data_IF_349428430682
#
_entry.id   IF_349428430682
#
_cell.length_a   1.000
_cell.length_b   1.000
_cell.length_c   1.000
_cell.angle_alpha   90.00
_cell.angle_beta   90.00
_cell.angle_gamma   90.00
#
_symmetry.space_group_name_H-M   'P 1'
#
loop_
_entity.id
_entity.type
_entity.pdbx_description
1 polymer ?
#
# COMPACT_ATOMS: atom_id res chain seq x y z
N UNK A 1 -2.41 -64.59 36.44
CA UNK A 1 -3.05 -63.28 35.88
C UNK A 1 -1.83 -62.32 34.76
N UNK A 2 -1.58 -63.14 33.90
CA UNK A 2 -0.62 -61.59 33.34
C UNK A 2 -0.98 -60.67 33.01
N UNK A 3 -1.28 -59.24 33.43
CA UNK A 3 -1.74 -57.94 32.56
C UNK A 3 -0.83 -57.25 31.88
N UNK A 4 -1.53 -57.37 30.19
CA UNK A 4 -0.71 -57.05 28.98
C UNK A 4 -1.16 -55.46 29.03
N UNK A 5 -0.11 -54.16 29.34
CA UNK A 5 -0.47 -53.05 29.23
C UNK A 5 -0.11 -52.61 28.12
N UNK A 6 -0.93 -51.51 27.15
CA UNK A 6 -1.23 -51.64 25.93
C UNK A 6 -0.23 -49.78 25.56
N UNK A 7 1.14 -50.44 24.84
CA UNK A 7 1.78 -49.10 24.34
C UNK A 7 0.84 -48.23 24.05
N UNK A 8 0.98 -46.93 24.47
CA UNK A 8 0.30 -45.75 24.01
C UNK A 8 1.41 -44.75 22.79
N UNK A 9 1.30 -45.16 21.74
CA UNK A 9 2.29 -44.85 20.55
C UNK A 9 1.92 -43.05 20.48
N UNK A 10 2.40 -41.96 21.60
CA UNK A 10 2.27 -40.79 21.97
C UNK A 10 2.87 -40.16 20.57
N UNK A 11 1.79 -39.70 19.36
CA UNK A 11 2.09 -39.15 18.20
C UNK A 11 2.40 -37.66 18.42
N UNK A 12 3.63 -37.64 18.38
CA UNK A 12 4.12 -36.11 18.55
C UNK A 12 3.45 -34.97 17.38
N UNK A 13 2.58 -34.34 17.46
CA UNK A 13 2.66 -33.55 16.42
C UNK A 13 3.34 -32.13 16.42
N UNK A 14 4.83 -32.60 15.78
CA UNK A 14 5.36 -31.02 15.91
C UNK A 14 4.57 -30.08 14.60
N UNK A 15 3.97 -28.62 15.50
CA UNK A 15 4.00 -27.45 14.76
C UNK A 15 4.16 -27.45 13.72
N UNK A 16 4.22 -27.30 12.29
CA UNK A 16 4.44 -26.89 11.31
C UNK A 16 4.20 -25.02 11.50
N UNK A 17 5.38 -24.15 11.97
CA UNK A 17 5.67 -22.85 12.10
C UNK A 17 5.92 -22.64 10.36
N UNK A 18 4.50 -22.30 9.83
CA UNK A 18 4.61 -21.22 8.04
C UNK A 18 5.63 -20.19 8.37
N UNK A 19 7.04 -20.32 8.42
CA UNK A 19 7.83 -19.09 8.15
C UNK A 19 7.80 -18.03 7.05
N UNK A 20 6.99 -16.58 7.92
CA UNK A 20 7.14 -15.79 6.35
C UNK A 20 7.86 -15.72 5.79
N UNK A 21 7.79 -15.72 4.29
CA UNK A 21 8.97 -15.77 3.05
C UNK A 21 9.47 -14.24 3.03
N UNK A 22 10.77 -14.54 2.82
CA UNK A 22 11.47 -13.14 2.87
C UNK A 22 11.22 -12.34 1.36
N UNK A 23 10.39 -11.14 1.57
CA UNK A 23 9.94 -10.51 0.12
C UNK A 23 11.00 -9.62 -0.06
N UNK A 24 11.92 -9.21 0.53
CA UNK A 24 13.03 -8.21 0.44
C UNK A 24 13.74 -8.42 -0.99
N UNK A 25 14.43 -9.55 -1.29
CA UNK A 25 14.90 -9.67 -2.89
C UNK A 25 13.86 -8.91 -4.29
N UNK A 26 12.30 -9.27 -4.05
CA UNK A 26 11.38 -8.76 -4.75
C UNK A 26 10.67 -7.30 -4.65
N UNK A 27 10.99 -6.86 -3.66
CA UNK A 27 11.03 -5.39 -3.46
C UNK A 27 12.42 -4.75 -3.63
N UNK A 28 13.14 -5.29 -3.71
CA UNK A 28 14.65 -4.48 -4.31
C UNK A 28 14.50 -4.69 -6.03
N UNK A 29 13.91 -5.34 -6.30
CA UNK A 29 13.70 -5.55 -7.82
C UNK A 29 12.75 -4.89 -7.98
N UNK A 30 11.77 -4.57 -7.50
CA UNK A 30 10.36 -3.88 -7.89
C UNK A 30 10.96 -2.11 -7.49
N UNK A 31 11.82 -2.14 -6.81
CA UNK A 31 12.28 -0.62 -6.25
C UNK A 31 13.31 0.01 -7.72
N UNK A 32 14.23 -0.85 -8.12
CA UNK A 32 14.91 -0.86 -9.28
C UNK A 32 14.41 -0.84 -10.74
N UNK A 33 12.87 -1.31 -10.68
CA UNK A 33 12.09 -1.60 -11.81
C UNK A 33 11.46 0.31 -11.54
N UNK A 34 11.37 0.68 -10.63
CA UNK A 34 10.42 2.03 -10.64
C UNK A 34 11.36 2.83 -10.99
N UNK A 35 12.59 2.80 -10.37
CA UNK A 35 13.44 3.83 -10.10
C UNK A 35 13.93 4.50 -12.02
N UNK A 36 14.11 3.04 -12.49
CA UNK A 36 14.14 2.96 -14.02
C UNK A 36 12.92 3.69 -14.82
N UNK A 37 12.04 3.61 -14.52
CA UNK A 37 10.27 4.15 -15.18
C UNK A 37 10.74 5.62 -14.89
N UNK A 38 10.87 5.91 -13.04
CA UNK A 38 10.56 7.83 -12.67
C UNK A 38 11.88 7.93 -13.73
N UNK A 39 12.94 7.58 -13.75
CA UNK A 39 13.94 8.32 -14.22
C UNK A 39 14.08 8.60 -15.94
N UNK A 40 13.14 7.64 -17.05
CA UNK A 40 13.00 7.68 -17.73
C UNK A 40 11.95 9.08 -18.19
N UNK A 41 10.66 8.73 -17.57
CA UNK A 41 9.48 9.62 -17.60
C UNK A 41 10.11 11.33 -17.30
N UNK A 42 10.94 11.19 -16.13
CA UNK A 42 11.17 12.49 -15.47
C UNK A 42 12.26 12.98 -16.74
N UNK A 43 12.72 12.47 -17.77
CA UNK A 43 13.60 12.89 -18.64
C UNK A 43 12.92 13.17 -19.78
N UNK A 44 11.91 12.60 -20.16
CA UNK A 44 11.08 12.98 -20.96
C UNK A 44 9.82 14.22 -20.31
N UNK A 45 9.40 13.74 -19.43
CA UNK A 45 8.95 15.40 -18.70
C UNK A 45 9.46 16.87 -18.99
N UNK A 46 10.63 16.52 -18.64
CA UNK A 46 11.32 17.92 -18.45
C UNK A 46 11.60 18.17 -19.74
N UNK A 47 12.16 17.55 -21.19
CA UNK A 47 11.99 17.78 -22.15
C UNK A 47 10.65 18.81 -22.85
N UNK A 48 9.64 17.94 -22.41
CA UNK A 48 8.29 18.39 -23.15
C UNK A 48 7.51 19.63 -22.35
N UNK A 49 8.29 19.70 -21.01
CA UNK A 49 8.00 20.92 -19.98
C UNK A 49 8.43 22.57 -20.71
N UNK A 50 9.44 21.94 -21.02
CA UNK A 50 10.50 23.30 -21.61
C UNK A 50 9.87 23.87 -23.03
N UNK A 51 8.63 23.14 -23.25
CA UNK A 51 7.61 23.66 -24.75
C UNK A 51 6.71 24.12 -24.35
N UNK A 52 6.12 23.54 -22.63
CA UNK A 52 5.02 23.97 -22.30
C UNK A 52 4.27 22.82 -21.61
N UNK A 53 3.12 22.87 -20.41
CA UNK A 53 2.59 22.17 -19.92
C UNK A 53 1.71 21.50 -20.88
N UNK A 54 1.09 21.94 -21.91
CA UNK A 54 0.36 21.56 -22.67
C UNK A 54 0.73 20.34 -23.85
N UNK A 55 2.30 20.45 -24.05
CA UNK A 55 3.18 19.73 -25.21
C UNK A 55 3.29 18.26 -23.88
N UNK A 56 3.29 18.55 -22.37
CA UNK A 56 4.07 17.30 -21.46
C UNK A 56 2.83 16.55 -21.34
N UNK A 57 1.37 16.65 -21.73
CA UNK A 57 0.13 15.39 -21.69
C UNK A 57 0.74 14.42 -22.17
N UNK A 58 1.39 14.73 -23.57
CA UNK A 58 1.66 13.74 -24.60
C UNK A 58 2.80 12.86 -24.09
N UNK A 59 3.36 13.54 -22.96
CA UNK A 59 4.71 12.18 -22.29
C UNK A 59 3.86 11.04 -21.36
N UNK A 60 3.11 11.54 -20.79
CA UNK A 60 1.77 11.00 -19.98
C UNK A 60 0.92 9.70 -20.93
N UNK A 61 0.52 10.40 -21.97
CA UNK A 61 -0.23 9.45 -23.25
C UNK A 61 0.12 8.61 -23.89
N UNK A 62 1.61 9.33 -24.51
CA UNK A 62 2.28 8.07 -25.44
C UNK A 62 3.02 7.22 -24.92
N UNK A 63 4.43 8.14 -24.70
CA UNK A 63 5.79 7.78 -24.05
C UNK A 63 5.56 7.00 -22.31
N UNK A 64 4.68 7.44 -21.69
CA UNK A 64 4.75 6.55 -20.38
C UNK A 64 4.04 5.37 -20.45
N UNK A 65 3.08 4.12 -21.69
CA UNK A 65 3.20 3.10 -21.50
C UNK A 65 4.02 2.84 -22.53
N UNK A 66 4.85 3.51 -23.41
CA UNK A 66 5.87 2.49 -24.00
C UNK A 66 6.97 2.22 -23.41
N UNK A 67 7.99 3.35 -22.58
CA UNK A 67 8.37 3.17 -21.13
C UNK A 67 8.23 1.98 -20.74
N UNK A 68 6.84 1.83 -20.39
CA UNK A 68 5.90 0.74 -19.96
C UNK A 68 6.28 -0.30 -20.35
N UNK A 69 6.27 -0.32 -21.24
CA UNK A 69 6.09 -1.77 -22.10
C UNK A 69 7.52 -2.11 -22.39
N UNK A 70 8.47 -1.62 -22.37
CA UNK A 70 10.02 -1.56 -22.77
C UNK A 70 10.33 -2.44 -21.36
N UNK A 71 10.28 -1.86 -20.24
CA UNK A 71 11.05 -2.06 -18.96
C UNK A 71 10.28 -3.90 -18.46
N UNK A 72 9.00 -3.87 -19.12
CA UNK A 72 8.12 -4.82 -18.73
C UNK A 72 8.59 -6.02 -19.36
N UNK A 73 8.85 -5.73 -20.77
CA UNK A 73 9.65 -6.41 -21.33
C UNK A 73 10.94 -6.90 -21.03
N UNK A 74 11.74 -6.31 -20.29
CA UNK A 74 13.02 -6.77 -20.04
C UNK A 74 13.17 -7.38 -18.36
N UNK A 75 12.11 -6.82 -17.74
CA UNK A 75 12.04 -7.62 -16.35
C UNK A 75 11.02 -8.34 -15.99
N UNK A 76 10.19 -9.01 -16.58
CA UNK A 76 9.27 -9.29 -16.38
C UNK A 76 8.48 -8.86 -15.60
N UNK A 77 8.35 -8.17 -14.50
CA UNK A 77 7.35 -6.85 -13.80
C UNK A 77 6.24 -6.57 -14.99
N UNK A 78 4.85 -6.59 -14.61
CA UNK A 78 4.00 -5.47 -14.95
C UNK A 78 4.08 -4.47 -14.31
N UNK A 79 3.84 -3.33 -14.78
CA UNK A 79 3.77 -1.65 -14.37
C UNK A 79 1.77 -1.25 -14.55
N UNK A 80 1.61 -0.72 -13.64
CA UNK A 80 0.15 0.15 -13.75
C UNK A 80 0.89 1.36 -12.87
N UNK A 81 -0.13 2.37 -12.83
CA UNK A 81 -0.07 3.82 -12.50
C UNK A 81 -1.45 3.69 -11.52
N UNK A 82 -2.38 2.90 -11.04
CA UNK A 82 -4.07 3.77 -11.03
C UNK A 82 -3.61 4.23 -9.67
N UNK A 83 -4.77 5.62 -10.02
CA UNK A 83 -5.61 7.06 -9.52
C UNK A 83 -6.79 6.91 -8.99
N UNK A 84 -6.73 7.13 -7.36
CA UNK A 84 -8.05 7.47 -7.22
C UNK A 84 -8.94 8.53 -7.41
N UNK A 85 -8.47 9.51 -8.12
CA UNK A 85 -8.86 10.76 -9.51
C UNK A 85 -7.88 10.30 -10.47
N UNK A 86 -8.71 9.80 -11.63
CA UNK A 86 -8.00 9.44 -12.84
C UNK A 86 -8.16 9.89 -13.79
N UNK A 87 -7.21 10.46 -14.73
CA UNK A 87 -7.08 11.49 -16.15
C UNK A 87 -7.40 10.01 -17.38
N UNK A 88 -6.88 8.75 -17.04
CA UNK A 88 -7.08 8.07 -17.78
C UNK A 88 -8.33 6.89 -17.39
N UNK A 89 -9.02 6.62 -17.86
CA UNK A 89 -10.34 5.52 -17.12
C UNK A 89 -9.51 4.18 -17.03
N UNK A 90 -8.67 3.62 -17.87
CA UNK A 90 -7.64 2.71 -17.87
C UNK A 90 -6.69 2.63 -16.73
N UNK A 91 -6.55 3.59 -15.74
CA UNK A 91 -6.05 3.66 -14.74
C UNK A 91 -6.62 3.60 -13.58
N UNK A 92 -7.92 3.48 -13.80
CA UNK A 92 -8.74 3.12 -12.50
C UNK A 92 -8.14 1.77 -11.67
N UNK A 93 -8.29 1.85 -10.37
CA UNK A 93 -7.23 0.90 -9.30
C UNK A 93 -8.65 -0.30 -9.63
N UNK A 94 -7.81 -1.58 -9.61
CA UNK A 94 -8.70 -2.83 -9.17
C UNK A 94 -9.06 -2.48 -7.60
N UNK A 95 -10.01 -3.87 -6.73
CA UNK A 95 -10.29 -3.61 -5.78
C UNK A 95 -9.19 -3.93 -4.70
N UNK A 96 -8.70 -4.40 -5.11
CA UNK A 96 -6.77 -4.26 -4.04
C UNK A 96 -6.00 -3.02 -4.44
N UNK A 97 -5.85 -2.77 -5.82
CA UNK A 97 -5.24 -1.31 -5.62
C UNK A 97 -5.66 0.07 -5.04
N UNK A 98 -7.18 -0.24 -4.94
CA UNK A 98 -8.09 0.64 -4.17
C UNK A 98 -7.82 1.06 -2.51
N UNK A 99 -8.03 -0.68 -2.72
CA UNK A 99 -7.71 -0.82 -1.07
C UNK A 99 -6.42 -0.41 -0.15
N UNK A 100 -5.53 -0.65 -0.56
CA UNK A 100 -3.91 -0.38 -0.83
C UNK A 100 -3.56 1.19 -0.76
N UNK A 101 -4.30 1.95 -1.80
CA UNK A 101 -4.49 3.20 -1.63
C UNK A 101 -5.32 4.29 -1.08
N UNK A 102 -6.14 3.94 -0.63
CA UNK A 102 -7.30 4.56 0.32
C UNK A 102 -5.91 3.78 1.83
N UNK A 103 -5.66 3.04 2.52
CA UNK A 103 -4.55 2.68 3.01
C UNK A 103 -3.53 3.82 3.12
N UNK A 104 -2.76 4.44 2.16
CA UNK A 104 -2.08 5.27 2.27
C UNK A 104 -2.11 6.76 1.88
N UNK A 105 -3.75 6.72 2.04
CA UNK A 105 -4.41 8.15 2.03
C UNK A 105 -4.57 8.32 3.81
N UNK A 106 -5.26 7.55 4.18
CA UNK A 106 -5.07 7.17 5.34
C UNK A 106 -4.30 7.44 6.64
N UNK A 107 -2.98 6.73 6.10
CA UNK A 107 -1.56 6.76 7.03
C UNK A 107 -0.91 8.30 6.45
N UNK A 108 -0.78 8.63 5.50
CA UNK A 108 -0.84 10.18 5.13
C UNK A 108 -1.70 11.20 6.00
N UNK A 109 -2.64 11.39 6.37
CA UNK A 109 -3.18 11.98 6.69
C UNK A 109 -3.19 12.16 8.17
N UNK A 110 -2.57 10.57 9.22
CA UNK A 110 -2.25 10.65 10.30
C UNK A 110 -0.70 10.98 10.22
N UNK A 111 0.02 11.56 9.47
CA UNK A 111 1.19 11.99 9.30
C UNK A 111 2.19 11.56 9.26
N UNK A 112 2.03 10.07 8.51
CA UNK A 112 2.98 9.00 7.87
C UNK A 112 3.57 10.12 6.74
N UNK A 113 5.13 9.98 6.08
CA UNK A 113 5.56 10.58 4.88
C UNK A 113 5.02 9.47 4.02
N UNK A 114 4.38 10.13 3.05
CA UNK A 114 3.78 9.61 1.63
C UNK A 114 5.17 8.66 0.88
N UNK A 115 6.55 9.11 1.01
CA UNK A 115 7.22 8.84 0.22
C UNK A 115 7.98 7.19 0.65
N UNK A 116 7.64 7.32 1.79
CA UNK A 116 7.90 5.71 2.65
C UNK A 116 6.48 4.96 2.44
N UNK A 117 5.56 4.95 2.24
CA UNK A 117 4.29 4.68 1.86
C UNK A 117 4.68 3.87 0.64
N UNK A 118 4.54 2.11 1.03
CA UNK A 118 4.91 0.82 0.46
C UNK A 118 4.23 -0.20 0.78
N UNK A 119 3.87 -1.33 -0.12
CA UNK A 119 3.40 -2.41 0.34
C UNK A 119 3.94 -3.54 -0.36
N UNK A 120 4.26 -4.70 -0.04
CA UNK A 120 4.84 -5.97 -0.93
C UNK A 120 4.02 -7.15 -0.57
N UNK A 121 3.28 -7.65 -1.15
CA UNK A 121 2.39 -8.68 -0.70
C UNK A 121 2.62 -10.04 -1.96
N UNK A 122 2.68 -11.25 -1.48
CA UNK A 122 2.73 -12.30 -2.57
C UNK A 122 1.40 -13.52 -2.13
N UNK A 123 0.52 -13.52 -2.92
CA UNK A 123 -0.31 -14.53 -3.47
C UNK A 123 0.05 -16.10 -4.06
N UNK A 124 -0.23 -17.07 -3.48
CA UNK A 124 -0.16 -18.37 -4.17
C UNK A 124 -1.51 -18.76 -4.84
N UNK A 125 -1.03 -19.30 -6.25
CA UNK A 125 -2.23 -20.17 -7.14
C UNK A 125 -1.24 -21.18 -7.63
N UNK A 126 -1.55 -22.16 -7.04
CA UNK A 126 -1.08 -23.76 -7.36
C UNK A 126 0.18 -23.09 -7.61
N UNK A 127 0.95 -23.71 -8.62
CA UNK A 127 2.29 -23.43 -8.56
C UNK A 127 2.80 -22.51 -9.43
N UNK A 128 2.55 -21.41 -9.01
CA UNK A 128 2.37 -19.75 -9.26
C UNK A 128 2.46 -19.27 -7.54
N UNK A 129 3.21 -17.90 -7.63
CA UNK A 129 3.21 -16.67 -6.77
C UNK A 129 3.04 -15.47 -7.56
N UNK A 130 2.36 -14.70 -7.11
CA UNK A 130 1.84 -13.69 -7.15
C UNK A 130 2.98 -12.62 -6.53
N UNK A 131 3.85 -11.88 -6.79
CA UNK A 131 4.47 -10.93 -6.28
C UNK A 131 4.02 -9.42 -6.65
N UNK A 132 2.94 -8.77 -5.51
CA UNK A 132 2.54 -7.36 -5.83
C UNK A 132 2.84 -6.33 -4.35
N UNK A 133 3.44 -5.56 -5.68
CA UNK A 133 4.45 -4.37 -5.17
C UNK A 133 3.51 -2.92 -4.95
N UNK A 134 3.10 -2.11 -4.31
CA UNK A 134 2.69 -0.54 -4.69
C UNK A 134 3.49 0.01 -3.94
N UNK A 135 3.46 1.52 -4.53
CA UNK A 135 4.18 2.73 -3.58
C UNK A 135 3.58 3.45 -4.50
N UNK A 136 3.26 4.70 -3.34
CA UNK A 136 2.62 6.29 -3.30
C UNK A 136 3.12 6.90 -4.49
N UNK A 137 2.77 7.36 -5.52
CA UNK A 137 3.15 8.91 -5.50
C UNK A 137 2.89 10.07 -5.02
N UNK A 138 3.61 11.12 -5.07
CA UNK A 138 3.34 12.70 -4.26
C UNK A 138 3.23 12.93 -5.22
N UNK A 139 2.50 14.14 -4.98
CA UNK A 139 2.18 15.00 -6.01
C UNK A 139 3.90 16.12 -5.70
N UNK A 140 4.48 16.84 -6.83
CA UNK A 140 5.64 17.90 -5.96
C UNK A 140 4.86 19.16 -6.89
N UNK A 141 6.37 20.50 -6.92
CA UNK A 141 5.19 21.72 -7.11
C UNK A 141 5.44 21.46 -8.75
N UNK A 142 5.80 21.01 -9.21
CA UNK A 142 5.84 20.87 -11.21
C UNK A 142 4.48 19.93 -11.58
N UNK A 143 3.97 19.11 -10.61
CA UNK A 143 2.80 18.53 -11.10
C UNK A 143 1.39 19.18 -11.10
N UNK A 144 1.34 20.16 -9.68
CA UNK A 144 0.25 20.95 -10.14
C UNK A 144 -0.16 22.18 -11.19
N UNK A 145 1.11 22.15 -12.10
CA UNK A 145 0.94 22.85 -13.62
C UNK A 145 -0.43 22.41 -14.23
N UNK A 146 -0.37 20.82 -14.29
CA UNK A 146 -1.33 19.96 -14.63
C UNK A 146 -2.67 19.39 -13.86
N UNK A 147 -2.19 19.08 -12.95
CA UNK A 147 -3.28 18.66 -11.51
C UNK A 147 -3.27 19.07 -10.24
N UNK A 148 -2.89 20.78 -10.07
CA UNK A 148 -3.52 21.65 -9.51
C UNK A 148 -4.45 22.04 -9.67
N UNK A 149 -4.85 22.98 -8.52
CA UNK A 149 -6.56 23.67 -8.54
C UNK A 149 -6.70 25.20 -9.53
N UNK A 150 -5.63 25.94 -9.80
CA UNK A 150 -5.67 26.76 -10.65
C UNK A 150 -4.04 26.28 -11.99
N UNK A 151 -5.06 25.82 -12.90
CA UNK A 151 -4.44 25.05 -14.07
C UNK A 151 -4.67 26.24 -15.32
N UNK A 152 -3.84 26.70 -15.76
CA UNK A 152 -4.02 27.77 -17.01
C UNK A 152 -4.58 27.45 -18.33
N UNK A 153 -5.19 28.28 -18.56
CA UNK A 153 -6.75 28.08 -19.85
C UNK A 153 -6.24 27.00 -20.87
N UNK A 154 -4.75 27.05 -21.34
CA UNK A 154 -4.33 26.74 -22.50
C UNK A 154 -4.13 25.04 -21.98
N UNK A 155 -3.54 24.98 -21.04
CA UNK A 155 -3.38 23.09 -20.51
C UNK A 155 -4.51 22.72 -20.00
N UNK A 156 -5.62 23.52 -19.12
CA UNK A 156 -6.85 22.82 -19.33
C UNK A 156 -7.46 22.52 -20.22
N UNK A 157 -7.79 23.48 -21.70
CA UNK A 157 -8.11 22.80 -22.97
C UNK A 157 -7.71 21.89 -23.56
N UNK A 158 -6.55 21.48 -23.44
CA UNK A 158 -5.76 20.29 -24.15
C UNK A 158 -5.77 19.19 -23.41
N UNK A 159 -5.82 19.09 -21.81
CA UNK A 159 -6.35 18.11 -20.84
C UNK A 159 -7.77 17.67 -21.18
N UNK A 160 -8.56 18.86 -21.02
CA UNK A 160 -9.81 18.89 -21.84
C UNK A 160 -10.56 17.76 -22.60
N UNK A 161 -10.15 18.31 -24.28
CA UNK A 161 -10.08 17.92 -25.61
C UNK A 161 -8.98 16.31 -25.36
N UNK A 162 -8.50 16.13 -24.94
CA UNK A 162 -7.40 14.75 -24.98
C UNK A 162 -8.57 13.73 -23.91
N UNK A 163 -8.92 14.26 -22.84
CA UNK A 163 -9.64 13.48 -21.74
C UNK A 163 -10.53 14.40 -20.97
N UNK A 164 -11.69 13.99 -21.57
CA UNK A 164 -12.79 14.77 -21.34
C UNK A 164 -13.38 14.57 -19.48
N UNK A 165 -13.32 13.03 -19.24
CA UNK A 165 -13.96 12.74 -17.81
C UNK A 165 -12.30 13.02 -16.76
N UNK A 166 -11.73 13.82 -17.35
CA UNK A 166 -10.44 13.66 -16.04
C UNK A 166 -11.03 13.95 -14.59
N UNK A 167 -10.61 13.12 -14.08
CA UNK A 167 -10.81 13.58 -12.75
C UNK A 167 -9.28 14.59 -11.71
N UNK A 168 -8.13 14.31 -12.37
CA UNK A 168 -6.95 14.24 -11.65
C UNK A 168 -6.71 15.44 -11.70
N UNK A 169 -7.23 16.49 -10.83
CA UNK A 169 -7.58 17.76 -11.03
C UNK A 169 -7.52 18.55 -9.08
N UNK A 170 -7.17 19.74 -8.88
CA UNK A 170 -7.71 19.62 -7.77
C UNK A 170 -6.31 19.48 -6.35
N UNK A 171 -4.90 18.96 -6.43
CA UNK A 171 -4.18 18.40 -5.96
C UNK A 171 -3.64 19.97 -5.23
N UNK A 172 -2.76 19.52 -4.27
CA UNK A 172 -1.93 20.25 -3.20
C UNK A 172 -0.40 19.59 -3.53
N UNK A 173 0.68 20.15 -3.16
CA UNK A 173 2.06 19.52 -3.05
C UNK A 173 1.91 18.73 -1.51
N UNK A 174 2.18 17.38 -1.85
CA UNK A 174 2.00 16.17 -0.73
C UNK A 174 1.20 15.00 -1.13
N UNK A 175 0.04 15.43 -1.41
CA UNK A 175 -0.99 14.96 -1.82
C UNK A 175 -0.79 13.68 -2.88
N UNK A 176 -1.36 12.39 -2.18
CA UNK A 176 -1.16 11.19 -3.16
C UNK A 176 -2.02 11.29 -4.33
N UNK A 177 -1.43 11.23 -5.23
CA UNK A 177 -1.40 11.73 -7.14
C UNK A 177 -1.97 10.46 -7.29
N UNK A 178 -1.56 9.07 -7.09
CA UNK A 178 -1.51 7.69 -7.48
C UNK A 178 -0.87 6.83 -6.51
N UNK A 179 -0.42 5.76 -7.25
CA UNK A 179 0.85 4.51 -6.95
C UNK A 179 1.17 4.02 -8.05
N UNK A 180 2.31 3.67 -8.02
CA UNK A 180 2.91 2.33 -8.66
C UNK A 180 2.70 1.35 -8.05
N UNK A 181 2.23 0.64 -9.16
CA UNK A 181 1.69 -1.21 -8.87
C UNK A 181 2.27 -1.91 -9.92
N UNK A 182 3.05 -3.01 -9.63
CA UNK A 182 4.15 -3.41 -9.84
C UNK A 182 3.63 -4.86 -10.01
N UNK A 183 3.56 -6.41 -10.64
CA UNK A 183 3.08 -7.59 -10.34
C UNK A 183 4.43 -8.45 -11.04
N UNK A 184 5.07 -9.44 -10.13
CA UNK A 184 5.62 -10.65 -11.28
C UNK A 184 5.17 -11.77 -10.76
N UNK A 185 4.99 -12.71 -11.79
CA UNK A 185 4.44 -14.09 -11.32
C UNK A 185 5.96 -15.09 -11.19
N UNK A 186 6.18 -15.54 -10.61
CA UNK A 186 7.37 -16.65 -10.38
C UNK A 186 6.90 -18.09 -10.06
N UNK A 187 7.55 -19.33 -10.31
CA UNK A 187 7.16 -20.73 -9.79
C UNK A 187 7.45 -20.38 -8.32
N UNK A 188 6.23 -21.80 -7.84
CA UNK A 188 6.14 -21.62 -6.52
C UNK A 188 7.18 -22.30 -5.82
N UNK A 189 7.99 -23.15 -6.78
CA UNK A 189 9.45 -23.75 -5.87
C UNK A 189 10.65 -22.41 -6.06
N UNK A 190 10.82 -21.90 -7.10
CA UNK A 190 11.58 -20.43 -7.31
C UNK A 190 11.21 -19.66 -6.06
N UNK A 191 10.29 -19.23 -5.41
CA UNK A 191 9.49 -18.42 -4.26
C UNK A 191 10.11 -19.30 -3.04
N UNK A 192 9.85 -20.71 -2.72
CA UNK A 192 10.15 -21.52 -1.92
C UNK A 192 11.59 -21.77 -1.82
N UNK A 193 12.66 -21.81 -2.25
CA UNK A 193 14.04 -21.02 -1.68
C UNK A 193 14.31 -19.80 -1.63
N UNK A 194 13.65 -19.35 -1.36
CA UNK A 194 13.90 -17.83 -1.00
C UNK A 194 14.26 -17.89 0.79
N UNK A 195 15.18 -17.36 1.29
CA UNK A 195 14.89 -17.61 3.00
C UNK A 195 14.31 -17.50 3.66
N UNK A 196 13.45 -17.55 4.64
CA UNK A 196 12.51 -17.28 5.96
C UNK A 196 13.07 -16.24 6.05
N UNK A 197 11.91 -15.49 6.26
CA UNK A 197 12.38 -14.23 6.54
C UNK A 197 13.17 -14.16 7.72
N UNK A 198 14.16 -12.87 8.12
CA UNK A 198 14.96 -12.60 9.36
C UNK A 198 13.57 -12.03 10.26
N UNK A 199 13.40 -12.21 11.84
CA UNK A 199 12.95 -11.16 12.46
C UNK A 199 13.28 -9.53 12.19
N UNK A 200 12.27 -8.85 11.24
CA UNK A 200 12.67 -7.64 11.25
C UNK A 200 12.75 -6.89 12.35
N UNK A 201 14.22 -6.04 12.77
CA UNK A 201 13.87 -5.30 13.95
C UNK A 201 13.55 -4.21 13.26
N UNK A 202 12.22 -3.43 13.99
CA UNK A 202 11.70 -2.11 13.54
C UNK A 202 12.49 -1.11 13.09
N UNK A 203 12.55 -0.73 11.71
CA UNK A 203 13.64 -0.56 10.61
C UNK A 203 12.93 1.30 10.43
N UNK A 204 12.17 1.55 11.67
CA UNK A 204 11.57 3.07 11.74
C UNK A 204 12.78 4.18 11.91
N UNK A 205 13.09 3.84 13.54
CA UNK A 205 15.06 4.28 13.66
C UNK A 205 15.60 5.08 12.61
N UNK A 206 15.99 3.67 11.68
CA UNK A 206 16.95 3.64 10.72
C UNK A 206 16.65 4.59 9.52
N UNK A 207 15.40 4.65 9.32
CA UNK A 207 14.61 5.45 8.51
C UNK A 207 14.28 6.48 8.73
N UNK A 208 14.86 7.34 9.68
CA UNK A 208 15.35 8.88 10.41
C UNK A 208 14.19 8.96 11.34
N UNK A 209 13.27 8.10 11.69
CA UNK A 209 11.86 8.15 12.82
C UNK A 209 12.02 7.82 13.72
N UNK A 210 12.45 8.98 14.66
CA UNK A 210 12.21 9.02 15.95
C UNK A 210 10.81 9.42 16.85
N UNK A 211 10.63 8.22 17.34
CA UNK A 211 9.46 8.61 17.80
C UNK A 211 9.46 10.55 18.97
N UNK A 212 9.18 11.35 18.74
CA UNK A 212 8.41 12.51 19.23
C UNK A 212 7.24 11.93 20.31
N UNK A 213 7.64 12.83 21.36
CA UNK A 213 7.01 12.69 22.45
C UNK A 213 5.10 13.64 21.73
N UNK A 214 5.04 14.11 20.49
CA UNK A 214 3.95 14.04 19.85
C UNK A 214 3.69 12.88 18.74
N UNK A 215 2.52 12.53 18.53
CA UNK A 215 2.11 11.59 17.43
C UNK A 215 1.97 12.85 16.61
N UNK A 216 2.29 12.94 15.24
CA UNK A 216 1.44 13.67 14.10
C UNK A 216 2.46 15.45 14.06
N UNK A 217 3.49 15.22 14.48
CA UNK A 217 4.53 16.59 14.01
C UNK A 217 4.31 17.18 12.26
N UNK A 218 3.15 17.03 11.61
CA UNK A 218 2.30 17.44 10.56
C UNK A 218 1.36 16.94 10.05
N UNK A 219 0.45 15.96 10.54
CA UNK A 219 -0.61 15.14 10.55
C UNK A 219 -1.97 16.08 11.43
N UNK A 220 -2.97 16.00 10.93
CA UNK A 220 -4.32 15.84 11.54
C UNK A 220 -5.12 15.13 11.85
N UNK A 221 -4.85 14.23 13.06
CA UNK A 221 -5.68 12.82 13.24
C UNK A 221 -6.92 13.18 12.79
N UNK A 222 -7.64 14.19 13.44
CA UNK A 222 -9.43 14.82 13.07
C UNK A 222 -9.72 14.20 11.51
N UNK A 223 -8.30 15.21 10.15
CA UNK A 223 -8.79 14.85 9.10
C UNK A 223 -8.68 13.42 8.78
N UNK A 224 -8.06 12.42 9.59
CA UNK A 224 -7.91 10.99 9.25
C UNK A 224 -8.93 10.26 9.69
N UNK A 225 -9.48 10.62 10.71
CA UNK A 225 -11.12 10.03 11.14
C UNK A 225 -11.98 10.69 10.33
N UNK A 226 -12.33 11.56 9.47
CA UNK A 226 -13.46 12.54 8.54
C UNK A 226 -13.08 11.30 7.54
N UNK A 227 -12.08 11.46 7.14
CA UNK A 227 -12.33 10.41 5.59
C UNK A 227 -12.33 9.20 5.48
N UNK A 228 -11.98 8.47 7.18
CA UNK A 228 -12.57 6.98 7.10
C UNK A 228 -14.06 7.08 7.71
N UNK A 229 -14.52 8.09 8.18
CA UNK A 229 -15.61 8.01 8.64
C UNK A 229 -16.71 8.07 7.29
N UNK A 230 -16.20 8.75 6.09
CA UNK A 230 -16.51 9.74 5.10
C UNK A 230 -16.88 8.05 3.89
N UNK A 231 -15.80 7.30 3.98
CA UNK A 231 -15.25 6.08 2.76
C UNK A 231 -15.71 4.91 3.23
N UNK A 232 -15.62 4.58 5.07
CA UNK A 232 -15.72 3.05 5.01
C UNK A 232 -16.85 2.41 6.52
N UNK A 233 -17.23 3.44 6.72
CA UNK A 233 -17.87 3.24 8.46
C UNK A 233 -19.36 3.24 7.52
N UNK A 234 -19.28 3.52 6.21
CA UNK A 234 -20.95 3.45 5.74
C UNK A 234 -21.45 2.07 5.58
N UNK A 235 -20.13 1.08 5.76
CA UNK A 235 -20.32 -0.60 5.54
C UNK A 235 -20.16 -1.32 7.01
N UNK A 236 -19.02 -0.64 7.57
CA UNK A 236 -19.12 -1.54 8.94
C UNK A 236 -18.93 -1.12 10.02
N UNK A 237 -19.05 -1.32 11.32
CA UNK A 237 -19.24 -0.74 12.89
C UNK A 237 -18.02 -1.73 13.63
N UNK A 238 -17.13 -1.14 14.75
CA UNK A 238 -15.92 -1.25 15.08
C UNK A 238 -15.85 -2.86 15.84
N UNK A 239 -17.73 -2.88 16.31
CA UNK A 239 -17.87 -4.49 17.44
C UNK A 239 -17.68 -5.70 16.39
N UNK A 240 -18.31 -5.41 15.41
CA UNK A 240 -18.05 -6.53 14.00
C UNK A 240 -16.50 -7.17 14.06
N UNK A 241 -15.04 -6.26 14.35
CA UNK A 241 -14.20 -6.04 13.88
C UNK A 241 -13.09 -6.85 15.26
N UNK A 242 -13.36 -6.63 16.41
CA UNK A 242 -13.07 -7.21 17.40
C UNK A 242 -13.53 -8.65 17.77
N UNK A 243 -14.47 -9.17 17.37
CA UNK A 243 -15.21 -10.35 17.25
C UNK A 243 -14.35 -11.19 16.36
N UNK A 244 -14.01 -10.46 14.86
CA UNK A 244 -13.35 -11.44 14.48
C UNK A 244 -12.05 -11.96 14.14
N UNK A 245 -11.00 -10.97 15.25
CA UNK A 245 -10.04 -11.16 15.36
C UNK A 245 -9.64 -12.32 16.95
N UNK A 246 -10.49 -12.26 17.83
CA UNK A 246 -10.15 -12.68 19.12
C UNK A 246 -11.50 -13.76 19.34
N UNK A 247 -12.51 -14.02 18.14
CA UNK A 247 -13.48 -15.10 18.28
C UNK A 247 -14.76 -14.36 18.84
N UNK A 248 -15.49 -14.72 18.16
CA UNK A 248 -17.04 -14.10 18.24
C UNK A 248 -17.44 -14.22 20.05
N UNK A 249 -17.44 -15.34 20.20
CA UNK A 249 -17.50 -15.41 21.93
C UNK A 249 -16.96 -15.04 23.18
N UNK A 250 -15.57 -14.49 22.64
CA UNK A 250 -14.64 -14.23 24.28
C UNK A 250 -15.16 -12.00 24.73
N UNK A 251 -15.84 -12.25 25.51
CA UNK A 251 -16.17 -11.21 26.11
C UNK A 251 -14.45 -10.09 26.10
N UNK A 252 -13.76 -10.67 26.53
CA UNK A 252 -12.79 -9.71 26.57
C UNK A 252 -11.50 -9.39 25.61
N UNK A 253 -12.47 -9.71 24.30
CA UNK A 253 -11.57 -9.77 22.73
C UNK A 253 -11.10 -8.03 22.61
N UNK A 254 -12.00 -7.39 23.21
CA UNK A 254 -11.37 -5.97 22.83
C UNK A 254 -10.55 -5.43 23.77
N UNK A 255 -10.49 -6.07 25.36
CA UNK A 255 -9.61 -6.07 25.93
C UNK A 255 -7.85 -6.00 25.83
N UNK A 256 -8.09 -7.32 25.72
CA UNK A 256 -7.06 -8.24 24.85
C UNK A 256 -6.10 -7.25 23.59
N UNK A 257 -7.25 -6.69 22.42
CA UNK A 257 -6.71 -6.46 21.68
C UNK A 257 -6.08 -5.16 22.00
N UNK A 258 -6.93 -4.16 22.92
CA UNK A 258 -6.02 -3.23 23.63
C UNK A 258 -4.48 -3.45 24.44
N UNK A 259 -4.67 -4.20 25.48
CA UNK A 259 -3.70 -4.54 25.88
C UNK A 259 -2.09 -4.84 24.63
N UNK A 260 -2.23 -5.78 23.14
CA UNK A 260 -1.50 -6.12 22.68
C UNK A 260 -1.11 -5.25 21.82
N UNK A 261 -1.85 -3.57 21.56
CA UNK A 261 -1.38 -2.36 21.19
C UNK A 261 -0.69 -1.91 22.24
N UNK A 262 -0.93 -1.35 23.59
CA UNK A 262 0.03 -0.82 24.20
C UNK A 262 1.45 -1.79 24.61
N UNK A 263 1.29 -2.93 24.72
CA UNK A 263 2.76 -3.55 24.39
C UNK A 263 3.59 -2.97 22.79
N UNK A 264 3.43 -2.53 22.57
CA UNK A 264 3.78 -2.55 21.08
C UNK A 264 4.04 -0.81 20.59
N UNK A 265 3.87 0.05 21.80
CA UNK A 265 4.18 1.45 22.30
C UNK A 265 2.84 2.11 21.18
N UNK A 266 1.95 1.32 20.74
CA UNK A 266 0.58 1.90 19.95
C UNK A 266 -0.49 2.56 20.54
N UNK A 267 -0.55 3.34 21.59
CA UNK A 267 -0.91 3.51 22.86
C UNK A 267 -0.68 4.76 23.66
N UNK A 268 -1.15 5.59 24.07
CA UNK A 268 -0.75 6.02 25.33
C UNK A 268 -2.02 5.99 26.49
N UNK A 269 -1.78 5.87 27.81
CA UNK A 269 -2.94 5.84 28.75
C UNK A 269 -4.63 6.79 28.60
N UNK A 270 -5.34 5.71 28.55
CA UNK A 270 -6.69 6.84 29.22
C UNK A 270 -8.00 7.26 28.25
N UNK A 271 -7.51 7.21 27.06
CA UNK A 271 -8.78 7.88 25.83
C UNK A 271 -8.19 7.96 24.42
N UNK A 272 -8.43 6.63 23.85
CA UNK A 272 -8.55 6.57 22.36
C UNK A 272 -8.28 5.17 21.95
N UNK A 273 -9.53 4.14 21.89
CA UNK A 273 -9.74 3.14 21.62
C UNK A 273 -10.58 2.78 20.51
N UNK A 274 -10.91 3.74 19.82
CA UNK A 274 -11.47 3.74 18.40
C UNK A 274 -11.49 3.92 17.35
N UNK A 275 -10.05 4.64 17.08
CA UNK A 275 -9.64 4.76 15.58
C UNK A 275 -7.98 3.37 15.95
N UNK A 276 -7.74 3.18 16.37
CA UNK A 276 -6.38 1.67 16.22
C UNK A 276 -7.14 0.53 16.31
N UNK A 277 -8.66 0.28 16.77
CA UNK A 277 -9.52 -0.43 16.62
C UNK A 277 -9.49 -1.17 15.02
N UNK A 278 -9.56 0.20 14.25
CA UNK A 278 -10.39 0.24 12.54
C UNK A 278 -8.93 0.10 12.05
N UNK A 279 -7.93 0.44 12.06
CA UNK A 279 -6.61 0.67 11.57
C UNK A 279 -6.16 -0.81 11.39
N UNK A 280 -6.51 -1.97 12.70
CA UNK A 280 -5.78 -3.24 13.05
C UNK A 280 -6.83 -4.46 12.45
N UNK A 281 -7.93 -4.23 11.85
CA UNK A 281 -8.83 -4.91 10.95
C UNK A 281 -8.36 -4.83 9.52
N UNK A 282 -8.21 -3.49 9.13
CA UNK A 282 -7.63 -3.19 8.01
C UNK A 282 -6.54 -4.28 7.52
N UNK A 283 -5.75 -4.48 8.83
CA UNK A 283 -4.39 -4.93 8.27
C UNK A 283 -4.78 -6.59 8.72
N UNK A 284 -5.40 -6.62 9.58
CA UNK A 284 -6.18 -8.46 9.81
C UNK A 284 -6.58 -9.25 8.52
N UNK A 285 -8.25 -8.68 7.78
CA UNK A 285 -8.48 -8.99 6.74
C UNK A 285 -7.56 -8.61 5.53
N UNK A 286 -6.21 -8.34 5.47
CA UNK A 286 -5.28 -8.32 4.67
C UNK A 286 -4.26 -9.30 4.70
N UNK A 287 -4.43 -10.17 5.56
CA UNK A 287 -3.27 -11.24 6.58
C UNK A 287 -4.12 -12.39 6.34
N UNK A 288 -5.06 -12.71 6.33
CA UNK A 288 -6.18 -14.05 6.71
C UNK A 288 -7.23 -14.34 5.81
N UNK A 289 -7.36 -15.02 4.91
CA UNK A 289 -8.07 -16.14 4.32
C UNK A 289 -7.50 -16.63 3.00
N UNK A 290 -8.08 -17.61 2.84
CA UNK A 290 -6.93 -19.04 2.60
C UNK A 290 -5.88 -18.79 1.85
#
# INVERSE_FOLDING_TARGET
MTLRLPTILALLLLPLAAAAQDLAPYEREAEGVMQRLRGAMMQEMQRAMAQGPAEAIGVCRHLAPQISAEIEAETGWTIRRPALKVRNREMRPTAEERSVMLGFEIRHAAGQPIELLRTTRAARDGDAVTIHFMQAIPTMQGCLACHGSAIEPETAAAIHALYPDDEAVGFEVGDLRGAFSLTKTVPAAAFAESKPAATVAPRLQELGYTPTDRPGARGDAARGTESFARHCQSCHAPDQLARHSFGSGDPEAGEKLCRKLETHGFTGREQDCDIVAFLNDLALFLAARP
#
